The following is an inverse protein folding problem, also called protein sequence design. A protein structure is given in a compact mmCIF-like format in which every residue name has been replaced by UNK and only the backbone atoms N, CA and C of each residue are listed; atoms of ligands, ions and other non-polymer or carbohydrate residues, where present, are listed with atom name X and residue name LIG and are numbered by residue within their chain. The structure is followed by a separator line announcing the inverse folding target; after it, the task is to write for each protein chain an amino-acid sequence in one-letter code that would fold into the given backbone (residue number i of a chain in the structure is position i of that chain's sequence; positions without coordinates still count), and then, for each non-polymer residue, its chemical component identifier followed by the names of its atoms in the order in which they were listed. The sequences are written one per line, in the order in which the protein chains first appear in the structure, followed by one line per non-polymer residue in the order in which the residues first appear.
data_IF_936709260282
#
_entry.id   IF_936709260282
#
_cell.length_a   1.000
_cell.length_b   1.000
_cell.length_c   1.000
_cell.angle_alpha   90.00
_cell.angle_beta   90.00
_cell.angle_gamma   90.00
#
_symmetry.space_group_name_H-M   'P 1'
#
loop_
_entity.id
_entity.type
_entity.pdbx_description
1 polymer ?
#
# COMPACT_ATOMS: atom_id res chain seq x y z
N UNK A 1 0.07 -8.13 7.23
CA UNK A 1 0.56 -6.46 6.34
C UNK A 1 1.47 -6.40 6.27
N UNK A 2 1.65 -5.73 5.21
CA UNK A 2 3.59 -5.72 4.75
C UNK A 2 3.58 -3.94 4.42
N UNK A 3 2.67 -3.00 4.52
CA UNK A 3 3.23 -1.72 4.23
C UNK A 3 1.94 -1.16 4.42
N UNK A 4 2.18 0.43 5.06
CA UNK A 4 1.03 1.58 5.08
C UNK A 4 1.66 2.42 3.77
N UNK A 5 0.38 2.89 3.19
CA UNK A 5 0.57 3.49 2.03
C UNK A 5 -0.43 5.01 2.01
N UNK A 6 0.18 5.96 1.31
CA UNK A 6 -0.92 7.35 1.09
C UNK A 6 -0.53 7.19 -0.49
N UNK A 7 -1.55 7.58 -0.68
CA UNK A 7 -2.15 8.23 -2.11
C UNK A 7 -2.58 9.79 -2.37
N UNK A 8 -2.29 10.25 -3.38
CA UNK A 8 -2.77 11.97 -3.71
C UNK A 8 -3.21 11.84 -4.86
N UNK A 9 -4.82 12.27 -4.95
CA UNK A 9 -5.56 12.03 -6.00
C UNK A 9 -4.95 13.26 -6.59
N UNK A 10 -5.33 13.72 -7.93
CA UNK A 10 -4.76 14.70 -8.62
C UNK A 10 -4.30 15.88 -8.43
N UNK A 11 -3.02 16.08 -7.67
CA UNK A 11 -2.06 16.69 -6.77
C UNK A 11 -3.10 17.36 -5.40
N UNK A 12 -4.19 17.39 -4.95
CA UNK A 12 -5.36 17.90 -4.22
C UNK A 12 -5.86 17.44 -3.17
N UNK A 13 -5.47 16.01 -3.61
CA UNK A 13 -6.41 15.50 -2.03
C UNK A 13 -5.79 14.23 -1.78
N UNK A 14 -5.24 14.03 -0.22
CA UNK A 14 -4.41 12.67 0.14
C UNK A 14 -5.61 12.05 0.69
N UNK A 15 -5.30 10.52 0.88
CA UNK A 15 -5.82 9.67 1.71
C UNK A 15 -4.53 8.77 2.39
N UNK A 16 -4.28 9.03 3.58
CA UNK A 16 -3.83 7.89 4.23
C UNK A 16 -4.24 7.21 4.80
N UNK A 17 -3.37 6.13 5.06
CA UNK A 17 -3.92 4.60 6.26
C UNK A 17 -4.24 3.51 5.33
N UNK A 18 -3.83 3.57 3.84
CA UNK A 18 -4.26 2.69 2.94
C UNK A 18 -3.02 1.23 3.43
N UNK A 19 -3.31 0.20 3.55
CA UNK A 19 -2.73 -0.75 3.59
C UNK A 19 -2.16 -1.95 2.64
N UNK A 20 -1.30 -2.84 2.48
CA UNK A 20 -0.87 -3.16 1.87
C UNK A 20 -0.56 -4.35 2.49
N UNK A 21 -1.61 -5.19 2.19
CA UNK A 21 -2.04 -6.71 2.83
C UNK A 21 -1.76 -7.64 1.79
N UNK A 22 -1.01 -8.85 2.77
CA UNK A 22 -0.90 -9.98 1.97
C UNK A 22 -1.93 -11.07 2.17
N UNK A 23 -2.35 -11.57 1.74
CA UNK A 23 -3.70 -12.53 1.41
C UNK A 23 -3.20 -13.45 1.07
N UNK A 24 -4.46 -14.86 1.30
CA UNK A 24 -4.28 -16.52 0.85
C UNK A 24 -3.92 -16.42 -0.63
N UNK A 25 -4.33 -15.18 -1.12
CA UNK A 25 -4.22 -15.49 -3.01
C UNK A 25 -3.39 -13.93 -3.53
N UNK A 26 -2.77 -13.92 -2.58
CA UNK A 26 -1.58 -12.80 -2.70
C UNK A 26 -1.88 -11.44 -1.97
N UNK A 27 -0.78 -10.58 -2.43
CA UNK A 27 -0.70 -8.94 -2.42
C UNK A 27 -2.05 -8.03 -2.89
N UNK A 28 -3.16 -7.38 -2.12
CA UNK A 28 -4.15 -6.54 -2.23
C UNK A 28 -3.97 -5.14 -1.24
N UNK A 29 -4.84 -4.38 -1.91
CA UNK A 29 -4.66 -2.75 -1.31
C UNK A 29 -6.15 -3.07 -0.49
N UNK A 30 -6.26 -2.63 1.23
CA UNK A 30 -6.62 -2.62 1.82
C UNK A 30 -7.03 -0.93 2.52
N UNK A 31 -8.56 -0.55 1.91
CA UNK A 31 -8.66 0.66 2.04
C UNK A 31 -8.58 1.37 4.03
N UNK A 32 -8.45 2.33 3.67
CA UNK A 32 -8.58 3.09 5.33
C UNK A 32 -9.73 2.72 6.18
N UNK A 33 -10.20 2.28 7.59
CA UNK A 33 -11.01 1.61 7.93
C UNK A 33 -11.32 2.05 9.21
N UNK A 34 -12.72 2.70 9.78
CA UNK A 34 -12.82 2.55 11.13
C UNK A 34 -13.66 1.60 11.34
N UNK A 35 -13.42 1.24 12.96
CA UNK A 35 -15.04 0.44 13.58
C UNK A 35 -15.92 1.61 14.03
N UNK A 36 -16.94 1.03 13.46
CA UNK A 36 -18.47 1.74 13.97
C UNK A 36 -18.96 1.31 15.39
N UNK A 37 -19.58 2.28 16.22
CA UNK A 37 -19.65 1.49 17.28
C UNK A 37 -20.92 -0.17 17.66
N UNK A 38 -21.19 -0.46 16.25
CA UNK A 38 -22.30 -1.66 16.66
C UNK A 38 -20.82 -3.29 16.58
N UNK A 39 -19.31 -2.48 16.12
CA UNK A 39 -18.19 -3.03 16.24
C UNK A 39 -18.00 -3.49 14.79
N UNK A 40 -18.82 -3.29 13.83
CA UNK A 40 -18.32 -3.65 12.48
C UNK A 40 -17.29 -2.76 11.88
N UNK A 41 -16.65 -3.02 10.77
CA UNK A 41 -15.32 -2.25 10.04
C UNK A 41 -15.92 -1.42 8.81
N UNK A 42 -15.61 -0.17 8.05
CA UNK A 42 -16.69 0.73 7.19
C UNK A 42 -15.10 1.18 7.05
N UNK A 43 -15.02 0.77 5.39
CA UNK A 43 -13.83 1.88 4.98
C UNK A 43 -14.52 3.17 4.90
N UNK A 44 -13.46 4.32 5.41
CA UNK A 44 -13.48 5.51 5.69
C UNK A 44 -13.66 6.23 3.94
N UNK A 45 -12.68 6.52 3.05
CA UNK A 45 -12.28 6.39 1.62
C UNK A 45 -12.32 4.95 1.25
N UNK A 46 -13.11 5.05 0.08
CA UNK A 46 -13.29 3.73 -0.90
C UNK A 46 -13.94 3.97 -2.01
N UNK A 47 -13.28 3.41 -3.71
CA UNK A 47 -13.40 3.44 -4.58
C UNK A 47 -14.70 3.19 -5.25
N UNK A 48 -15.99 3.88 -5.85
CA UNK A 48 -17.15 3.31 -5.80
C UNK A 48 -17.42 2.30 -7.20
N UNK A 49 -16.53 2.19 -8.04
CA UNK A 49 -16.52 1.22 -9.17
C UNK A 49 -15.09 0.34 -9.23
N UNK A 50 -15.13 -0.83 -10.33
CA UNK A 50 -13.96 -1.87 -9.92
C UNK A 50 -12.77 -1.23 -10.83
N UNK A 51 -13.04 -0.04 -11.77
CA UNK A 51 -11.74 0.46 -12.57
C UNK A 51 -10.97 1.32 -11.56
N UNK A 52 -11.73 2.39 -10.85
CA UNK A 52 -10.86 2.75 -9.85
C UNK A 52 -10.13 2.18 -8.35
N UNK A 53 -11.09 1.48 -8.46
CA UNK A 53 -10.18 0.27 -7.55
C UNK A 53 -9.05 -0.53 -7.73
N UNK A 54 -8.94 -0.73 -9.58
CA UNK A 54 -7.99 -1.22 -10.00
C UNK A 54 -6.37 -0.37 -9.98
N UNK A 55 -6.60 0.80 -10.35
CA UNK A 55 -6.24 1.86 -10.66
C UNK A 55 -5.21 1.69 -9.42
N UNK A 56 -5.86 2.27 -8.62
CA UNK A 56 -5.75 2.15 -6.92
C UNK A 56 -4.78 0.90 -6.86
N UNK A 57 -5.10 0.11 -6.83
CA UNK A 57 -4.81 -0.85 -6.19
C UNK A 57 -3.08 -1.04 -7.13
N UNK A 58 -3.32 -0.89 -8.36
CA UNK A 58 -2.08 -0.93 -9.51
C UNK A 58 -1.16 -0.17 -9.07
N UNK A 59 -1.35 1.20 -8.93
CA UNK A 59 -0.17 1.93 -8.49
C UNK A 59 0.38 1.77 -7.09
N UNK A 60 -0.38 1.86 -6.45
CA UNK A 60 0.16 1.21 -4.68
C UNK A 60 1.00 -0.24 -4.50
N UNK A 61 0.48 -1.46 -5.40
CA UNK A 61 1.69 -2.27 -5.34
C UNK A 61 2.91 -1.94 -6.57
N UNK A 62 2.70 -1.57 -7.70
CA UNK A 62 3.88 -1.31 -8.24
C UNK A 62 5.00 0.01 -7.67
N UNK A 63 4.31 0.83 -6.60
CA UNK A 63 5.29 1.72 -5.73
C UNK A 63 5.63 0.97 -4.30
N UNK A 64 5.16 0.14 -4.30
CA UNK A 64 5.50 -1.18 -3.03
C UNK A 64 6.58 -2.43 -3.74
N UNK A 65 6.59 -2.45 -4.75
CA UNK A 65 7.53 -3.40 -5.39
C UNK A 65 8.74 -2.92 -5.85
N UNK A 66 8.25 -1.47 -6.39
CA UNK A 66 9.48 -0.75 -6.77
C UNK A 66 10.49 -0.14 -5.15
N UNK A 67 9.77 0.32 -4.52
CA UNK A 67 10.60 0.39 -3.02
C UNK A 67 10.89 -1.34 -2.45
N UNK A 68 10.66 -2.51 -2.22
CA UNK A 68 11.16 -3.39 -1.66
C UNK A 68 12.55 -3.47 -2.72
N UNK A 69 12.77 -3.80 -4.21
CA UNK A 69 13.78 -3.67 -4.70
C UNK A 69 14.83 -2.62 -4.31
N UNK A 70 14.54 -1.18 -3.92
CA UNK A 70 15.44 -0.59 -3.58
C UNK A 70 16.19 -0.80 -2.54
N UNK A 71 15.19 -1.40 -1.45
CA UNK A 71 15.49 -1.72 -0.13
C UNK A 71 16.92 -3.00 -0.43
N UNK A 72 16.36 -4.37 -1.01
CA UNK A 72 17.31 -5.01 -1.53
C UNK A 72 18.95 -4.30 -2.01
N UNK A 73 18.97 -3.41 -3.19
CA UNK A 73 19.94 -2.76 -4.01
C UNK A 73 20.54 -2.08 -2.38
N UNK A 74 19.89 -1.45 -1.33
CA UNK A 74 20.42 -0.46 -0.45
C UNK A 74 21.60 -1.59 0.49
N UNK A 75 20.81 -2.55 0.71
CA UNK A 75 21.13 -3.52 2.12
C UNK A 75 22.80 -4.26 0.85
N UNK A 76 22.45 -4.46 -0.33
CA UNK A 76 24.09 -5.23 -0.82
C UNK A 76 24.67 -4.57 -1.02
N UNK A 77 24.55 -2.89 -1.22
CA UNK A 77 25.38 -2.12 -1.30
C UNK A 77 26.01 -1.81 0.05
N UNK A 78 25.29 -1.75 0.83
CA UNK A 78 26.12 -1.68 2.20
C UNK A 78 26.83 -3.16 2.49
N UNK A 79 26.02 -3.61 2.57
CA UNK A 79 27.38 -5.45 2.82
C UNK A 79 28.39 -5.39 1.86
N UNK A 80 28.26 -5.08 0.55
CA UNK A 80 29.77 -4.82 0.09
C UNK A 80 30.71 -3.78 0.20
N UNK A 81 29.89 -2.49 0.87
CA UNK A 81 30.78 -1.53 1.33
C UNK A 81 31.56 -2.02 2.41
N UNK A 82 31.10 -2.49 3.69
CA UNK A 82 31.54 -3.48 5.05
C UNK A 82 32.62 -4.95 4.32
N UNK A 83 32.80 -5.21 3.32
CA UNK A 83 33.81 -5.91 3.10
C UNK A 83 33.47 -7.49 3.45
N UNK A 84 32.36 -7.81 3.46
CA UNK A 84 31.48 -9.15 3.96
C UNK A 84 30.92 -9.76 2.37
#
# INVERSE_FOLDING_TARGET
MRAIASITLDNEFVVHDIRVIDGNTGLFVAMPSKRTPDGEFRDIAHPINSDTRNKIQEIILNAYHNSSELEETDKEEELESMGV
#
